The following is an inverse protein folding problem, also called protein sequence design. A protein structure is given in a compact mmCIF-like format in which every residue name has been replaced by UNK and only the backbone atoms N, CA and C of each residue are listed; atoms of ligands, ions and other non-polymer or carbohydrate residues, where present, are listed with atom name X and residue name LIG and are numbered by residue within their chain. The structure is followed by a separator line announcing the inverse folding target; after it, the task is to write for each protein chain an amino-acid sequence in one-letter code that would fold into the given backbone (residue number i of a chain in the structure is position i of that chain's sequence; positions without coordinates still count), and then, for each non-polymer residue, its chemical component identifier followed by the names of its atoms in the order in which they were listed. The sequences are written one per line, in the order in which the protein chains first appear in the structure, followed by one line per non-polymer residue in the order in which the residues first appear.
data_IF_761863429055
#
_entry.id   IF_761863429055
#
_cell.length_a   1.000
_cell.length_b   1.000
_cell.length_c   1.000
_cell.angle_alpha   90.00
_cell.angle_beta   90.00
_cell.angle_gamma   90.00
#
_symmetry.space_group_name_H-M   'P 1'
#
loop_
_entity.id
_entity.type
_entity.pdbx_description
1 polymer ?
#
# COMPACT_ATOMS: atom_id res chain seq x y z
N UNK A 1 30.84 -4.60 2.07
CA UNK A 1 29.71 -3.36 1.45
C UNK A 1 30.90 -1.74 0.86
N UNK A 2 30.38 -1.35 0.07
CA UNK A 2 30.90 0.14 -0.06
C UNK A 2 30.31 0.98 1.34
N UNK A 3 31.52 2.00 1.44
CA UNK A 3 31.66 2.58 3.11
C UNK A 3 31.38 4.46 2.21
N UNK A 4 30.33 5.04 2.95
CA UNK A 4 30.03 6.32 2.59
C UNK A 4 30.30 7.24 4.04
N UNK A 5 30.34 7.98 4.25
CA UNK A 5 30.39 9.26 5.20
C UNK A 5 29.24 10.03 5.31
N UNK A 6 28.38 10.35 6.36
CA UNK A 6 27.05 10.96 6.37
C UNK A 6 27.54 12.07 7.05
N UNK A 7 27.20 13.76 6.50
CA UNK A 7 26.96 14.69 7.54
C UNK A 7 25.72 15.24 8.02
N UNK A 8 25.25 14.97 8.89
CA UNK A 8 24.06 15.38 9.92
C UNK A 8 24.34 16.53 10.40
N UNK A 9 23.33 17.40 10.64
CA UNK A 9 22.98 18.53 11.35
C UNK A 9 22.57 17.97 12.84
N UNK A 10 22.74 18.91 14.03
CA UNK A 10 23.06 18.02 15.31
C UNK A 10 21.96 17.93 16.03
N UNK A 11 20.67 18.42 15.34
CA UNK A 11 19.28 17.69 15.67
C UNK A 11 19.06 16.95 15.03
N UNK A 12 19.06 16.72 13.62
CA UNK A 12 18.93 15.03 13.25
C UNK A 12 19.91 14.28 13.57
N UNK A 13 20.90 14.53 13.87
CA UNK A 13 21.77 13.31 14.59
C UNK A 13 21.34 13.36 15.92
N UNK A 14 20.73 13.55 16.60
CA UNK A 14 20.07 13.64 17.83
C UNK A 14 19.21 12.60 17.71
N UNK A 15 18.04 12.99 17.10
CA UNK A 15 16.52 12.74 16.56
C UNK A 15 17.39 11.00 16.31
N UNK A 16 17.86 10.44 15.28
CA UNK A 16 18.56 9.58 15.11
C UNK A 16 19.09 8.26 15.92
N UNK A 17 19.93 9.20 16.79
CA UNK A 17 20.73 8.75 17.80
C UNK A 17 19.91 8.19 18.86
N UNK A 18 18.57 8.55 19.45
CA UNK A 18 17.53 8.09 20.02
C UNK A 18 16.49 7.14 19.29
N UNK A 19 16.80 7.38 18.14
CA UNK A 19 15.54 6.33 17.15
C UNK A 19 16.48 5.05 17.25
N UNK A 20 17.93 4.97 17.20
CA UNK A 20 18.56 4.09 16.57
C UNK A 20 18.77 2.96 18.11
N UNK A 21 18.81 3.99 19.44
CA UNK A 21 18.88 3.08 20.78
C UNK A 21 17.29 2.37 21.20
N UNK A 22 16.25 3.31 20.62
CA UNK A 22 15.03 2.46 21.26
C UNK A 22 14.56 1.38 19.96
N UNK A 23 14.72 1.78 18.73
CA UNK A 23 14.31 0.68 18.35
C UNK A 23 14.54 -0.21 16.87
N UNK A 24 16.45 -0.50 17.59
CA UNK A 24 17.35 -0.98 16.75
C UNK A 24 18.53 -1.36 17.34
N UNK A 25 19.09 -2.27 16.70
CA UNK A 25 20.00 -3.14 17.48
C UNK A 25 21.58 -2.78 17.46
N UNK A 26 21.63 -1.70 16.27
CA UNK A 26 23.14 -0.81 16.16
C UNK A 26 22.38 0.27 15.20
N UNK A 27 23.50 1.34 15.55
CA UNK A 27 23.10 2.56 14.69
C UNK A 27 23.44 2.09 13.18
N UNK A 28 24.48 1.46 12.61
CA UNK A 28 24.41 0.56 11.10
C UNK A 28 23.34 0.33 10.55
N UNK A 29 22.71 -0.70 11.61
CA UNK A 29 21.52 -1.22 10.99
C UNK A 29 20.45 -0.17 10.78
N UNK A 30 20.63 0.85 11.93
CA UNK A 30 19.19 1.94 11.53
C UNK A 30 19.50 2.55 10.73
N UNK A 31 20.18 3.22 10.48
CA UNK A 31 20.76 3.81 8.80
C UNK A 31 20.65 2.98 7.73
N UNK A 32 20.88 1.72 7.64
CA UNK A 32 20.56 1.25 6.43
C UNK A 32 18.88 1.02 6.27
N UNK A 33 18.63 0.80 7.07
CA UNK A 33 16.80 0.65 7.54
C UNK A 33 16.21 1.98 7.40
N UNK A 34 16.65 2.81 7.58
CA UNK A 34 16.17 4.12 7.07
C UNK A 34 15.99 4.95 6.33
N UNK A 35 17.52 4.92 5.51
CA UNK A 35 17.86 4.69 4.25
C UNK A 35 16.99 4.14 2.99
N UNK A 36 16.73 2.78 3.72
CA UNK A 36 16.23 1.46 2.46
C UNK A 36 14.82 2.24 2.45
N UNK A 37 14.05 2.48 3.81
CA UNK A 37 12.78 3.03 3.91
C UNK A 37 12.43 4.32 2.97
N UNK A 38 13.42 5.03 3.12
CA UNK A 38 13.43 6.79 2.81
C UNK A 38 13.62 6.33 1.03
N UNK A 39 14.11 5.34 0.84
CA UNK A 39 14.48 5.08 -0.57
C UNK A 39 12.73 4.38 -1.35
N UNK A 40 12.89 3.54 -0.53
CA UNK A 40 11.63 3.18 -1.29
C UNK A 40 10.35 4.16 -1.35
N UNK A 41 9.91 4.95 -0.72
CA UNK A 41 9.40 5.89 -0.37
C UNK A 41 9.18 7.04 -1.56
N UNK A 42 10.84 7.49 -1.83
CA UNK A 42 10.99 8.10 -3.02
C UNK A 42 10.77 7.65 -4.28
N UNK A 43 10.56 6.40 -4.30
CA UNK A 43 10.75 5.07 -5.40
C UNK A 43 8.87 5.09 -5.78
N UNK A 44 8.21 5.85 -5.54
CA UNK A 44 7.17 6.22 -6.10
C UNK A 44 7.53 7.07 -7.11
N UNK A 45 7.72 6.56 -8.25
CA UNK A 45 7.33 7.43 -9.63
C UNK A 45 5.59 6.92 -9.76
N UNK A 46 5.31 8.02 -9.77
CA UNK A 46 4.04 8.31 -10.56
C UNK A 46 3.53 7.35 -10.96
N UNK A 47 2.45 6.81 -9.92
CA UNK A 47 1.79 5.89 -11.05
C UNK A 47 0.48 6.27 -11.61
N UNK A 48 0.66 6.93 -13.27
CA UNK A 48 0.03 7.28 -13.78
C UNK A 48 -1.28 7.83 -13.23
N UNK A 49 -1.91 8.88 -12.66
CA UNK A 49 -3.67 9.01 -12.72
C UNK A 49 -4.39 8.82 -14.02
N UNK A 50 -4.15 7.91 -14.58
CA UNK A 50 -5.35 7.20 -15.09
C UNK A 50 -6.53 6.59 -15.04
N UNK A 51 -7.35 7.34 -14.38
CA UNK A 51 -8.46 6.73 -13.95
C UNK A 51 -9.18 5.97 -15.12
N UNK A 52 -8.15 4.51 -14.67
CA UNK A 52 -8.89 3.57 -16.40
C UNK A 52 -10.32 2.88 -15.88
N UNK A 53 -11.00 3.30 -17.07
CA UNK A 53 -11.99 3.34 -17.21
C UNK A 53 -12.93 1.99 -16.71
N UNK A 54 -12.57 0.84 -15.65
CA UNK A 54 -12.84 -0.06 -15.47
C UNK A 54 -14.38 -0.59 -14.94
N UNK A 55 -15.58 0.93 -14.94
CA UNK A 55 -16.57 0.66 -14.43
C UNK A 55 -17.46 0.40 -15.62
N UNK A 56 -17.22 0.60 -16.51
CA UNK A 56 -18.24 0.68 -17.78
C UNK A 56 -18.56 -1.13 -19.00
N UNK A 57 -17.85 -1.46 -18.65
CA UNK A 57 -17.47 -3.22 -19.10
C UNK A 57 -18.34 -4.12 -18.15
N UNK A 58 -18.97 -4.04 -17.21
CA UNK A 58 -19.68 -5.05 -16.52
C UNK A 58 -20.63 -5.64 -15.99
N UNK A 59 -21.61 -3.91 -16.36
CA UNK A 59 -23.17 -4.04 -16.23
C UNK A 59 -23.62 -4.28 -17.19
N UNK A 60 -23.71 -4.58 -18.30
CA UNK A 60 -23.83 -4.40 -19.72
C UNK A 60 -24.47 -6.14 -19.83
N UNK A 61 -23.73 -7.03 -19.53
CA UNK A 61 -24.13 -8.57 -19.67
C UNK A 61 -24.81 -9.48 -18.67
N UNK A 62 -25.56 -8.74 -17.70
CA UNK A 62 -26.39 -9.47 -16.68
C UNK A 62 -27.51 -9.28 -16.33
N UNK A 63 -28.46 -7.73 -17.25
CA UNK A 63 -29.71 -7.32 -17.05
C UNK A 63 -30.60 -8.27 -17.74
N UNK A 64 -29.91 -9.12 -18.68
CA UNK A 64 -31.04 -9.31 -19.52
C UNK A 64 -31.48 -11.25 -19.71
N UNK A 65 -30.86 -12.06 -18.30
CA UNK A 65 -30.72 -13.25 -18.12
C UNK A 65 -31.78 -13.73 -16.65
N UNK A 66 -32.89 -13.13 -16.29
CA UNK A 66 -33.50 -12.97 -15.08
C UNK A 66 -35.30 -13.16 -15.98
N UNK A 67 -35.18 -13.52 -16.87
CA UNK A 67 -36.33 -13.99 -17.69
C UNK A 67 -37.57 -15.73 -17.45
N UNK A 68 -36.62 -16.09 -16.68
CA UNK A 68 -36.88 -17.41 -16.17
C UNK A 68 -37.65 -17.10 -14.44
N UNK A 69 -39.27 -16.99 -14.80
CA UNK A 69 -39.94 -17.64 -14.30
C UNK A 69 -40.74 -17.21 -12.64
N UNK A 70 -40.92 -16.43 -11.62
CA UNK A 70 -40.95 -16.21 -10.33
C UNK A 70 -42.36 -16.50 -9.84
N UNK A 71 -42.70 -17.99 -10.00
CA UNK A 71 -43.70 -18.47 -10.43
C UNK A 71 -44.22 -19.61 -8.97
N UNK A 72 -43.14 -20.31 -8.77
CA UNK A 72 -43.20 -21.68 -7.91
C UNK A 72 -42.04 -22.15 -6.33
N UNK A 73 -43.25 -21.55 -5.36
CA UNK A 73 -42.96 -21.98 -4.15
C UNK A 73 -44.78 -22.19 -3.80
N UNK A 74 -44.86 -23.49 -4.10
CA UNK A 74 -45.96 -23.88 -3.15
C UNK A 74 -45.17 -24.29 -1.98
N UNK A 75 -45.82 -23.21 -0.87
CA UNK A 75 -45.75 -24.00 1.20
C UNK A 75 -46.65 -23.88 1.40
N UNK A 76 -47.07 -25.00 2.00
CA UNK A 76 -47.94 -25.62 2.41
C UNK A 76 -48.32 -25.19 4.11
N UNK A 77 -48.42 -24.41 4.10
CA UNK A 77 -49.18 -23.60 6.01
C UNK A 77 -50.01 -22.76 6.10
N UNK A 78 -51.06 -23.58 6.42
CA UNK A 78 -52.72 -23.21 7.50
C UNK A 78 -53.45 -24.27 7.62
#
# INVERSE_FOLDING_TARGET
MPTFELNLSDDVYAEFQQLADEEFVSEEQAAEDLIASGIEAYNVSVVDEEPRDEMLDGAENNMFDTAEDPGSIEDDRL
#
